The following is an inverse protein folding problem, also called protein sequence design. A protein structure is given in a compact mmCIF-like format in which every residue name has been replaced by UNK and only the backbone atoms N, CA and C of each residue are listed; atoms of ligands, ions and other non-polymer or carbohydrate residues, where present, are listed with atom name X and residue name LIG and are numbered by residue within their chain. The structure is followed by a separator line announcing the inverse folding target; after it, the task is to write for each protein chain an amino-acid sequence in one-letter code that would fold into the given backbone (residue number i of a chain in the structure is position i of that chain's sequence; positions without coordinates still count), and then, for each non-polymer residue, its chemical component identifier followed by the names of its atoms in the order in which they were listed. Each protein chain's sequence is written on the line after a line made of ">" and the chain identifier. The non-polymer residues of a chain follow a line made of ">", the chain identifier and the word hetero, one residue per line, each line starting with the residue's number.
data_IF_076573062183
#
_entry.id   IF_076573062183
#
_cell.length_a   1.000
_cell.length_b   1.000
_cell.length_c   1.000
_cell.angle_alpha   90.00
_cell.angle_beta   90.00
_cell.angle_gamma   90.00
#
_symmetry.space_group_name_H-M   'P 1'
#
loop_
_entity.id
_entity.type
_entity.pdbx_description
1 polymer ?
#
# COMPACT_ATOMS: atom_id res chain seq x y z
N UNK A 1 15.68 -10.37 3.63
CA UNK A 1 14.25 -11.34 3.82
C UNK A 1 13.54 -10.26 2.95
N UNK A 2 12.58 -10.23 1.95
CA UNK A 2 12.13 -9.21 0.91
C UNK A 2 11.68 -10.29 0.03
N UNK A 3 10.95 -9.92 -1.10
CA UNK A 3 10.67 -9.90 -2.10
C UNK A 3 11.92 -9.11 -3.34
N UNK A 4 12.89 -9.69 -3.44
CA UNK A 4 13.86 -9.57 -4.20
C UNK A 4 13.62 -9.72 -5.66
N UNK A 5 13.28 -10.26 -6.42
CA UNK A 5 12.89 -9.79 -7.60
C UNK A 5 11.22 -9.89 -8.33
N UNK A 6 10.71 -9.02 -8.92
CA UNK A 6 9.81 -8.94 -9.87
C UNK A 6 10.02 -8.54 -10.86
N UNK A 7 9.43 -9.89 -11.75
CA UNK A 7 9.25 -9.62 -13.18
C UNK A 7 7.75 -9.63 -14.32
N UNK A 8 7.38 -8.40 -14.54
CA UNK A 8 6.19 -9.17 -15.82
C UNK A 8 6.30 -8.72 -17.12
N UNK A 9 5.66 -9.24 -17.63
CA UNK A 9 5.86 -9.45 -19.36
C UNK A 9 4.40 -9.22 -19.94
N UNK A 10 4.04 -8.36 -20.63
CA UNK A 10 2.85 -8.53 -21.81
C UNK A 10 1.27 -8.55 -20.91
N UNK A 11 1.55 -7.57 -19.28
CA UNK A 11 0.56 -7.95 -18.33
C UNK A 11 -0.20 -6.75 -18.61
N UNK A 12 -1.65 -6.66 -19.19
CA UNK A 12 -2.57 -5.65 -18.78
C UNK A 12 -1.96 -4.23 -19.74
N UNK A 13 -1.59 -3.53 -19.22
CA UNK A 13 -1.34 -2.22 -19.36
C UNK A 13 0.22 -2.15 -19.71
N UNK A 14 0.95 -3.29 -18.94
CA UNK A 14 2.10 -3.15 -18.58
C UNK A 14 2.84 -4.56 -19.79
N UNK A 15 4.16 -3.70 -20.58
CA UNK A 15 4.93 -4.40 -21.63
C UNK A 15 5.62 -5.06 -21.12
N UNK A 16 6.70 -4.01 -19.61
CA UNK A 16 7.83 -5.22 -19.23
C UNK A 16 7.73 -4.05 -17.73
N UNK A 17 7.85 -4.92 -16.74
CA UNK A 17 8.30 -4.21 -15.94
C UNK A 17 9.56 -5.35 -15.13
N UNK A 18 10.51 -4.92 -14.93
CA UNK A 18 11.76 -5.58 -14.11
C UNK A 18 12.30 -4.96 -12.66
N UNK A 19 11.97 -5.63 -11.53
CA UNK A 19 12.65 -4.71 -10.36
C UNK A 19 13.22 -5.93 -9.86
N UNK A 20 14.52 -5.39 -9.16
CA UNK A 20 15.29 -6.23 -8.65
C UNK A 20 15.50 -5.42 -7.28
N UNK A 21 15.33 -6.12 -6.05
CA UNK A 21 15.44 -5.22 -5.10
C UNK A 21 16.49 -5.72 -3.88
N UNK A 22 16.81 -5.32 -3.53
CA UNK A 22 17.73 -5.39 -1.82
C UNK A 22 17.03 -6.18 -0.86
N UNK A 23 17.56 -6.44 0.24
CA UNK A 23 17.05 -6.20 1.83
C UNK A 23 17.26 -5.10 2.13
N UNK A 24 17.85 -3.95 1.63
CA UNK A 24 17.62 -2.61 2.40
C UNK A 24 16.33 -1.96 2.03
N UNK A 25 15.97 -2.32 0.62
CA UNK A 25 14.70 -1.77 0.33
C UNK A 25 12.99 -2.55 0.98
N UNK A 26 12.78 -1.79 2.09
CA UNK A 26 11.75 -2.40 3.31
C UNK A 26 10.81 -1.64 2.29
N UNK A 27 10.67 0.01 1.54
CA UNK A 27 9.61 0.07 0.68
C UNK A 27 9.47 -0.23 -0.50
N UNK A 28 8.46 -0.62 -1.36
CA UNK A 28 8.22 -0.55 -2.64
C UNK A 28 6.64 0.50 -2.71
N UNK A 29 6.73 1.36 -3.54
CA UNK A 29 6.00 1.79 -3.66
C UNK A 29 5.38 2.01 -5.20
N UNK A 30 4.40 1.69 -5.71
CA UNK A 30 3.69 1.64 -7.24
C UNK A 30 2.95 3.08 -7.44
N UNK A 31 3.18 3.82 -8.13
CA UNK A 31 2.56 5.18 -8.19
C UNK A 31 1.77 4.82 -9.89
N UNK A 32 0.73 5.78 -10.22
CA UNK A 32 0.38 5.76 -11.55
C UNK A 32 -0.62 6.25 -11.96
N UNK A 33 -1.87 6.54 -12.84
CA UNK A 33 -2.61 6.66 -13.14
C UNK A 33 -3.88 5.78 -12.71
N UNK A 34 -5.24 5.65 -13.00
CA UNK A 34 -6.32 4.84 -13.11
C UNK A 34 -6.18 3.64 -14.34
N UNK A 35 -6.25 3.10 -13.86
CA UNK A 35 -6.01 1.61 -14.96
C UNK A 35 -4.37 1.66 -15.25
N UNK A 36 -3.46 2.06 -14.42
CA UNK A 36 -1.80 1.05 -14.46
C UNK A 36 -1.37 0.13 -14.06
N UNK A 37 -2.92 -0.91 -13.88
CA UNK A 37 -2.49 -1.95 -13.59
C UNK A 37 -1.93 -1.97 -12.09
N UNK A 38 -1.67 -0.94 -11.12
CA UNK A 38 -1.12 -1.11 -9.64
C UNK A 38 -2.03 -2.76 -8.88
N UNK A 39 -3.25 -2.52 -8.32
CA UNK A 39 -3.64 -3.62 -7.77
C UNK A 39 -3.17 -4.70 -8.50
N UNK A 40 -3.38 -4.95 -9.73
CA UNK A 40 -2.93 -6.05 -10.61
C UNK A 40 -1.80 -6.64 -10.22
N UNK A 41 -0.50 -5.49 -10.53
CA UNK A 41 1.05 -6.01 -9.55
C UNK A 41 1.09 -6.87 -8.72
N UNK A 42 -0.09 -5.48 -7.73
CA UNK A 42 0.14 -6.81 -6.19
C UNK A 42 -0.93 -7.82 -5.95
N UNK A 43 -1.85 -7.97 -6.59
CA UNK A 43 -2.54 -9.52 -6.78
C UNK A 43 -1.38 -10.37 -7.80
N UNK A 44 -0.64 -10.14 -8.51
CA UNK A 44 0.29 -11.47 -8.95
C UNK A 44 1.63 -11.68 -8.01
N UNK A 45 2.17 -10.81 -7.10
CA UNK A 45 2.73 -11.15 -6.22
C UNK A 45 2.08 -11.93 -4.93
N UNK A 46 0.77 -11.19 -4.37
CA UNK A 46 0.47 -12.27 -3.64
C UNK A 46 -0.06 -13.37 -3.92
N UNK A 47 -0.64 -13.63 -4.82
CA UNK A 47 -0.64 -15.24 -5.92
C UNK A 47 0.86 -16.13 -5.76
N UNK A 48 2.38 -15.74 -5.87
CA UNK A 48 3.07 -15.90 -5.90
C UNK A 48 3.78 -16.45 -4.19
N UNK A 49 3.34 -15.84 -3.14
CA UNK A 49 2.99 -16.22 -1.86
C UNK A 49 2.12 -17.64 -1.73
N UNK A 50 0.69 -17.40 -1.97
CA UNK A 50 -0.10 -18.18 -1.86
C UNK A 50 -0.04 -19.73 -2.65
N UNK A 51 0.05 -19.42 -3.74
CA UNK A 51 -0.34 -20.46 -4.90
C UNK A 51 -0.10 -21.74 -4.76
N UNK A 52 1.32 -22.12 -3.55
CA UNK A 52 1.78 -23.60 -3.39
C UNK A 52 1.74 -23.81 -1.76
N UNK A 53 0.90 -22.88 -1.53
CA UNK A 53 0.82 -23.27 0.26
C UNK A 53 -0.09 -24.25 0.61
N UNK A 54 -0.17 -25.02 1.23
CA UNK A 54 -0.97 -26.34 1.49
C UNK A 54 -2.41 -25.69 3.12
N UNK A 55 -2.11 -24.27 3.20
CA UNK A 55 -2.39 -23.70 4.35
C UNK A 55 -3.51 -23.37 3.89
N UNK A 56 -4.70 -23.80 5.11
CA UNK A 56 -6.39 -23.78 5.02
C UNK A 56 -6.62 -22.54 5.68
N UNK A 57 -6.95 -21.24 4.68
CA UNK A 57 -7.15 -20.08 5.80
C UNK A 57 -8.27 -19.80 5.32
N UNK A 58 -9.20 -19.17 6.82
CA UNK A 58 -10.57 -19.09 6.66
C UNK A 58 -11.30 -18.32 5.46
N UNK A 59 -10.27 -17.67 4.84
CA UNK A 59 -11.10 -16.80 3.35
C UNK A 59 -11.05 -17.93 2.11
N UNK A 60 -10.28 -18.67 2.23
CA UNK A 60 -10.03 -19.42 1.01
C UNK A 60 -11.55 -20.24 1.08
N UNK A 61 -12.33 -20.14 0.64
CA UNK A 61 -13.72 -20.17 -0.34
C UNK A 61 -13.22 -21.52 -1.01
N UNK A 62 -13.42 -23.07 -0.52
CA UNK A 62 -12.94 -23.45 -1.15
C UNK A 62 -14.12 -24.34 -2.09
N UNK A 63 -15.50 -23.99 -1.55
CA UNK A 63 -16.69 -23.89 -1.91
C UNK A 63 -16.72 -23.95 -3.30
N UNK A 64 -16.42 -22.82 -4.13
CA UNK A 64 -16.38 -22.34 -5.56
C UNK A 64 -14.90 -22.29 -6.09
N UNK A 65 -13.76 -22.92 -6.16
CA UNK A 65 -12.61 -22.98 -6.30
C UNK A 65 -12.24 -21.01 -6.97
N UNK A 66 -12.68 -20.11 -6.10
CA UNK A 66 -12.01 -18.65 -5.86
C UNK A 66 -10.91 -18.81 -5.25
N UNK A 67 -9.76 -18.90 -6.39
CA UNK A 67 -8.62 -18.33 -6.13
C UNK A 67 -8.35 -17.02 -6.32
N UNK A 68 -7.63 -16.56 -5.20
CA UNK A 68 -7.40 -14.49 -5.65
C UNK A 68 -7.36 -14.50 -6.97
N UNK A 69 -8.58 -13.89 -7.68
CA UNK A 69 -8.32 -13.35 -8.54
C UNK A 69 -7.73 -14.01 -10.03
N UNK A 70 -8.44 -15.13 -10.62
CA UNK A 70 -7.83 -16.34 -11.60
C UNK A 70 -7.53 -15.00 -12.87
N UNK A 71 -6.03 -14.96 -12.95
CA UNK A 71 -5.41 -14.51 -14.20
C UNK A 71 -5.89 -15.18 -15.13
N UNK A 72 -6.76 -14.92 -15.75
CA UNK A 72 -7.25 -15.22 -17.40
C UNK A 72 -6.37 -14.62 -18.38
N UNK A 73 -6.78 -15.07 -20.23
CA UNK A 73 -5.72 -14.87 -21.01
C UNK A 73 -6.40 -13.65 -21.22
N UNK A 74 -7.58 -13.01 -20.82
CA UNK A 74 -8.46 -11.15 -20.53
C UNK A 74 -7.42 -10.63 -20.55
N UNK A 75 -6.05 -11.43 -19.15
CA UNK A 75 -5.50 -9.77 -19.46
C UNK A 75 -4.15 -10.06 -19.32
N UNK A 76 -3.80 -11.04 -20.89
CA UNK A 76 -2.65 -10.42 -22.30
C UNK A 76 -2.82 -8.80 -22.29
N UNK A 77 -2.02 -8.46 -22.46
CA UNK A 77 -1.77 -7.50 -23.46
C UNK A 77 -2.72 -7.10 -24.85
N UNK A 78 -3.11 -6.13 -25.06
CA UNK A 78 -3.33 -5.91 -26.22
C UNK A 78 -2.22 -6.07 -27.32
N UNK A 79 -2.78 -6.59 -28.24
CA UNK A 79 -1.75 -7.05 -29.63
C UNK A 79 -0.32 -8.22 -28.94
N UNK A 80 -0.35 -8.53 -27.59
CA UNK A 80 0.49 -9.74 -27.39
C UNK A 80 -0.44 -11.29 -26.87
N UNK A 81 0.46 -11.95 -27.41
CA UNK A 81 0.04 -14.00 -27.31
C UNK A 81 0.32 -14.27 -25.94
N UNK A 82 0.80 -14.00 -25.15
CA UNK A 82 1.04 -14.32 -23.48
C UNK A 82 1.63 -13.27 -22.60
N UNK A 83 1.45 -13.24 -21.62
CA UNK A 83 2.46 -12.55 -20.40
C UNK A 83 2.75 -13.33 -19.52
N UNK A 84 3.81 -13.16 -18.60
CA UNK A 84 4.41 -13.81 -18.43
C UNK A 84 4.57 -13.39 -17.20
N UNK A 85 4.68 -13.73 -15.59
CA UNK A 85 5.10 -13.41 -14.28
C UNK A 85 6.10 -14.33 -13.26
N UNK A 86 7.63 -13.06 -13.13
CA UNK A 86 8.44 -14.20 -11.99
C UNK A 86 8.56 -13.31 -10.84
N UNK A 87 8.33 -14.02 -10.10
CA UNK A 87 8.70 -13.65 -8.73
C UNK A 87 9.78 -13.96 -7.59
N UNK A 88 10.69 -13.47 -7.29
CA UNK A 88 11.53 -14.39 -5.97
C UNK A 88 11.60 -13.47 -4.65
N UNK A 89 11.71 -14.47 -4.08
CA UNK A 89 11.68 -13.70 -2.67
C UNK A 89 12.39 -15.00 -1.93
N UNK A 90 12.64 -14.67 -0.71
CA UNK A 90 13.70 -14.82 0.15
C UNK A 90 12.97 -15.25 2.11
N UNK A 91 13.43 -16.15 2.60
CA UNK A 91 13.13 -16.09 3.91
C UNK A 91 14.40 -15.88 5.15
N UNK A 92 13.95 -15.44 6.08
CA UNK A 92 15.16 -15.43 7.26
C UNK A 92 15.56 -16.74 7.26
N UNK A 93 14.79 -17.72 7.62
CA UNK A 93 15.22 -19.25 7.88
C UNK A 93 15.56 -20.08 6.38
N UNK A 94 15.74 -19.77 5.43
CA UNK A 94 15.34 -20.33 4.29
C UNK A 94 16.16 -19.85 2.64
N UNK A 95 16.44 -21.16 1.70
CA UNK A 95 16.79 -20.62 0.57
C UNK A 95 15.46 -19.76 -0.44
N UNK A 96 16.21 -19.12 -1.55
CA UNK A 96 15.61 -18.34 -2.39
C UNK A 96 14.77 -19.08 -2.78
N UNK A 97 13.22 -18.58 -3.16
CA UNK A 97 12.38 -19.00 -3.97
C UNK A 97 11.87 -18.36 -4.66
N UNK A 98 11.88 -19.22 -6.22
CA UNK A 98 10.69 -18.48 -7.46
C UNK A 98 9.78 -19.32 -7.54
N UNK A 99 9.01 -18.57 -7.94
CA UNK A 99 7.50 -18.73 -8.81
C UNK A 99 7.64 -17.84 -10.36
N UNK A 100 7.14 -18.88 -10.98
CA UNK A 100 7.13 -18.52 -12.22
C UNK A 100 5.66 -18.48 -13.04
N UNK A 101 5.27 -18.03 -13.76
CA UNK A 101 3.69 -17.89 -14.32
C UNK A 101 4.06 -17.72 -15.84
N UNK A 102 2.86 -18.53 -16.85
CA UNK A 102 2.54 -17.76 -18.20
C UNK A 102 1.62 -18.50 -18.39
N UNK A 103 0.69 -17.51 -19.34
CA UNK A 103 -0.77 -17.71 -19.69
C UNK A 103 -0.92 -16.89 -21.20
N UNK A 104 -0.71 -18.20 -22.07
CA UNK A 104 -0.70 -17.70 -23.41
C UNK A 104 -2.37 -17.54 -23.92
N UNK A 105 -2.65 -16.90 -24.82
CA UNK A 105 -4.05 -17.24 -25.78
C UNK A 105 -3.94 -18.57 -26.55
N UNK A 106 -2.95 -19.35 -26.65
CA UNK A 106 -3.41 -20.42 -27.55
C UNK A 106 -2.33 -21.25 -26.80
N UNK A 107 -3.32 -22.62 -26.54
CA UNK A 107 -2.30 -23.66 -26.08
C UNK A 107 -1.24 -23.95 -26.84
N UNK A 108 -1.15 -24.08 -27.78
CA UNK A 108 -0.04 -24.67 -28.99
C UNK A 108 0.99 -23.60 -29.29
N UNK A 109 1.01 -22.39 -28.51
CA UNK A 109 1.79 -21.28 -28.84
C UNK A 109 3.49 -21.78 -28.94
N UNK A 110 4.64 -21.55 -30.01
CA UNK A 110 5.89 -22.23 -30.16
C UNK A 110 6.47 -21.84 -28.54
N UNK A 111 6.99 -22.67 -27.58
CA UNK A 111 7.91 -22.39 -26.95
C UNK A 111 9.19 -20.77 -26.93
N UNK A 112 9.45 -20.97 -27.76
CA UNK A 112 10.49 -20.27 -28.86
C UNK A 112 10.19 -18.36 -28.48
N UNK A 113 8.53 -18.27 -29.05
CA UNK A 113 7.82 -17.09 -28.39
C UNK A 113 8.05 -16.57 -26.95
N UNK A 114 8.18 -17.46 -25.81
CA UNK A 114 7.87 -16.75 -24.41
C UNK A 114 9.20 -17.33 -24.07
N UNK A 115 10.36 -18.16 -24.46
CA UNK A 115 11.04 -18.63 -23.80
C UNK A 115 12.66 -17.21 -23.37
N UNK A 116 11.99 -16.19 -24.21
CA UNK A 116 13.09 -14.90 -23.68
C UNK A 116 12.49 -14.28 -22.50
N UNK A 117 10.98 -14.36 -22.70
CA UNK A 117 10.29 -13.73 -21.43
C UNK A 117 10.51 -14.61 -20.17
N UNK A 118 10.22 -15.65 -20.23
CA UNK A 118 10.57 -16.46 -19.06
C UNK A 118 10.67 -18.32 -19.74
N UNK A 119 12.31 -18.84 -18.92
CA UNK A 119 12.84 -19.68 -19.41
C UNK A 119 11.96 -20.77 -18.38
N UNK A 120 11.92 -22.31 -18.55
CA UNK A 120 11.52 -23.08 -17.92
C UNK A 120 10.30 -23.79 -17.91
N UNK A 121 9.34 -23.16 -18.16
CA UNK A 121 7.81 -23.54 -18.68
C UNK A 121 7.29 -24.23 -19.88
N UNK A 122 6.84 -24.92 -19.81
CA UNK A 122 6.28 -25.22 -20.94
C UNK A 122 5.09 -25.74 -21.08
N UNK A 123 3.89 -25.02 -21.84
CA UNK A 123 2.20 -25.72 -22.38
C UNK A 123 2.06 -26.66 -22.24
N UNK A 124 0.95 -27.38 -21.64
CA UNK A 124 0.98 -29.29 -21.88
C UNK A 124 -0.67 -29.45 -21.96
N UNK A 125 -0.89 -28.63 -22.91
CA UNK A 125 -2.88 -28.92 -22.96
C UNK A 125 -3.46 -28.00 -22.18
N UNK A 126 -2.50 -27.02 -21.82
CA UNK A 126 -3.63 -25.91 -20.98
C UNK A 126 -2.75 -24.33 -21.44
N UNK A 127 -3.83 -23.30 -21.20
CA UNK A 127 -3.41 -21.67 -21.97
C UNK A 127 -2.24 -21.15 -20.64
N UNK A 128 -2.05 -22.27 -20.10
CA UNK A 128 -1.69 -21.44 -18.63
C UNK A 128 -0.42 -22.68 -18.39
N UNK A 129 0.84 -21.97 -17.58
CA UNK A 129 2.05 -22.85 -17.08
C UNK A 129 2.33 -22.38 -16.39
N UNK A 130 2.89 -23.31 -14.60
CA UNK A 130 3.01 -22.46 -13.37
C UNK A 130 4.12 -23.22 -12.99
N UNK A 131 4.98 -22.72 -12.22
CA UNK A 131 6.59 -23.50 -11.57
C UNK A 131 6.73 -22.54 -10.41
N UNK A 132 6.90 -23.34 -9.37
CA UNK A 132 7.61 -22.72 -8.01
C UNK A 132 8.75 -23.69 -7.94
N UNK A 133 9.52 -23.08 -7.27
CA UNK A 133 10.95 -23.59 -6.36
C UNK A 133 10.20 -24.18 -5.13
N UNK A 134 9.40 -24.01 -4.95
CA UNK A 134 8.75 -24.71 -2.63
C UNK A 134 8.30 -25.78 -3.53
N UNK A 135 8.54 -27.10 -2.85
CA UNK A 135 7.34 -28.02 -2.89
C UNK A 135 6.31 -28.12 -1.63
N UNK A 136 5.66 -28.27 -2.91
CA UNK A 136 4.06 -28.92 -1.78
C UNK A 136 4.40 -29.24 -0.45
N UNK A 137 5.71 -30.79 -0.32
CA UNK A 137 5.58 -31.69 0.73
C UNK A 137 5.78 -30.76 2.05
N UNK A 138 7.11 -29.36 1.72
CA UNK A 138 7.80 -29.18 3.12
C UNK A 138 7.03 -27.78 3.68
N UNK A 139 6.16 -27.97 4.25
CA UNK A 139 5.47 -26.80 4.73
C UNK A 139 6.37 -25.82 5.76
N UNK A 140 7.44 -26.04 6.35
CA UNK A 140 8.43 -25.69 7.13
C UNK A 140 9.31 -24.58 6.55
N UNK A 141 9.17 -24.71 4.56
CA UNK A 141 9.95 -23.93 3.47
C UNK A 141 8.91 -23.28 3.03
N UNK A 142 7.86 -23.02 4.06
CA UNK A 142 6.38 -21.82 2.98
C UNK A 142 6.42 -20.90 3.96
N UNK A 143 6.94 -19.54 3.11
CA UNK A 143 7.01 -18.11 3.62
C UNK A 143 6.16 -18.22 5.00
N UNK A 144 4.90 -18.15 4.69
CA UNK A 144 3.61 -17.75 5.80
C UNK A 144 3.88 -18.33 7.16
N UNK A 145 4.78 -19.75 7.25
CA UNK A 145 5.09 -20.50 8.32
C UNK A 145 5.68 -19.52 9.37
N UNK A 146 6.71 -18.95 9.30
CA UNK A 146 7.24 -18.25 9.74
C UNK A 146 7.46 -16.79 9.66
N UNK A 147 6.67 -15.96 9.18
CA UNK A 147 6.44 -14.55 8.63
C UNK A 147 5.32 -13.68 8.73
N UNK A 148 4.87 -12.41 8.80
CA UNK A 148 4.16 -11.96 8.70
C UNK A 148 3.65 -11.72 7.35
N UNK A 149 2.07 -12.02 6.95
CA UNK A 149 1.48 -11.39 5.58
C UNK A 149 0.61 -11.00 6.05
N UNK A 150 0.45 -9.52 5.63
CA UNK A 150 -0.99 -9.28 5.29
C UNK A 150 -1.25 -8.48 4.08
N UNK A 151 -2.45 -8.17 3.20
CA UNK A 151 -2.77 -7.82 2.19
C UNK A 151 -4.16 -6.71 2.77
N UNK A 152 -3.76 -5.75 2.82
CA UNK A 152 -5.24 -4.95 2.59
C UNK A 152 -5.51 -4.30 1.04
N UNK A 153 -6.40 -4.75 0.48
CA UNK A 153 -6.98 -4.02 -0.75
C UNK A 153 -7.70 -2.66 -0.90
N UNK A 154 -7.80 -2.15 -1.80
CA UNK A 154 -8.39 -0.96 -2.15
C UNK A 154 -9.93 -0.55 -1.84
N UNK A 155 -10.35 -1.89 -2.20
CA UNK A 155 -12.05 -1.49 -1.46
C UNK A 155 -12.56 -1.97 -0.26
N UNK A 156 -11.72 -1.57 0.94
CA UNK A 156 -11.66 -1.25 1.84
C UNK A 156 -12.21 -0.49 2.73
N UNK A 157 -12.94 -0.81 4.06
CA UNK A 157 -14.20 -0.18 4.55
C UNK A 157 -14.11 -0.63 5.99
N UNK A 158 -14.35 -0.37 6.66
CA UNK A 158 -15.21 -0.15 8.39
C UNK A 158 -16.20 0.44 8.79
N UNK A 159 -17.25 -0.99 8.80
CA UNK A 159 -19.06 -0.15 9.61
C UNK A 159 -18.52 0.78 10.84
N UNK A 160 -19.08 1.80 10.86
CA UNK A 160 -19.23 2.12 11.90
C UNK A 160 -20.34 1.40 12.55
N UNK A 161 -19.97 0.88 14.19
CA UNK A 161 -20.59 0.19 15.27
C UNK A 161 -21.91 0.54 15.20
N UNK A 162 -22.85 1.43 14.89
CA UNK A 162 -24.29 1.76 14.84
C UNK A 162 -25.05 1.37 13.65
N UNK A 163 -24.23 0.79 11.97
CA UNK A 163 -25.22 0.22 11.47
C UNK A 163 -24.98 -1.09 11.19
N UNK A 164 -25.97 -1.84 11.80
CA UNK A 164 -26.23 -3.17 11.79
C UNK A 164 -26.95 -3.38 10.40
N UNK A 165 -25.91 -3.47 9.61
CA UNK A 165 -26.81 -4.01 8.36
C UNK A 165 -27.14 -5.72 8.68
N UNK A 166 -28.07 -6.17 8.14
CA UNK A 166 -28.64 -7.61 8.71
C UNK A 166 -28.09 -8.48 7.96
N UNK A 167 -27.68 -8.07 6.71
CA UNK A 167 -27.42 -8.82 5.57
C UNK A 167 -25.63 -9.28 5.28
N UNK A 168 -25.53 -9.64 6.51
CA UNK A 168 -24.60 -10.62 6.29
C UNK A 168 -23.04 -10.87 5.25
N UNK A 169 -22.33 -10.58 6.35
CA UNK A 169 -20.53 -10.88 6.19
C UNK A 169 -20.02 -11.64 7.28
N UNK A 170 -20.55 -12.77 7.46
CA UNK A 170 -19.92 -13.32 8.63
C UNK A 170 -18.47 -13.43 8.96
N UNK A 171 -17.30 -12.60 9.57
CA UNK A 171 -16.23 -13.11 10.37
C UNK A 171 -16.28 -13.84 11.26
N UNK A 172 -15.41 -14.83 11.69
CA UNK A 172 -15.61 -15.90 12.75
C UNK A 172 -14.07 -15.77 13.16
N UNK A 173 -13.74 -14.69 13.84
CA UNK A 173 -12.34 -15.20 14.27
C UNK A 173 -12.25 -16.06 15.60
N UNK A 174 -12.60 -17.38 15.33
CA UNK A 174 -12.31 -18.45 16.85
C UNK A 174 -10.69 -18.76 16.06
N UNK A 175 -10.27 -18.63 17.65
CA UNK A 175 -8.95 -19.00 17.42
C UNK A 175 -9.10 -20.52 17.59
N UNK A 176 -9.11 -21.31 16.66
CA UNK A 176 -8.66 -22.62 16.94
C UNK A 176 -8.09 -22.71 18.28
N UNK A 177 -8.28 -23.70 19.33
CA UNK A 177 -7.28 -23.95 20.73
C UNK A 177 -7.07 -25.74 20.63
N UNK A 178 -6.50 -26.13 18.73
CA UNK A 178 -5.52 -27.13 18.61
C UNK A 178 -4.15 -27.03 19.39
N UNK A 179 -4.14 -27.86 20.02
CA UNK A 179 -2.74 -27.57 20.19
C UNK A 179 -1.46 -28.25 19.50
N UNK A 180 -1.83 -28.61 18.31
CA UNK A 180 -1.23 -28.82 17.09
C UNK A 180 -1.81 -28.04 15.97
N UNK A 181 -0.83 -27.24 15.11
CA UNK A 181 -0.75 -26.85 13.95
C UNK A 181 -1.29 -27.79 13.16
N UNK A 182 -2.58 -27.74 12.58
CA UNK A 182 -2.75 -29.12 11.77
C UNK A 182 -2.94 -28.41 10.23
N UNK A 183 -2.07 -27.11 9.66
CA UNK A 183 -1.87 -26.57 8.75
C UNK A 183 -2.81 -25.16 8.66
N UNK A 184 -3.91 -25.19 9.49
CA UNK A 184 -4.73 -24.37 9.46
C UNK A 184 -4.09 -22.42 10.01
N UNK A 185 -4.14 -22.10 9.75
CA UNK A 185 -3.50 -20.56 9.71
C UNK A 185 -4.51 -19.37 10.54
N UNK A 186 -4.48 -19.11 11.92
CA UNK A 186 -5.15 -18.61 12.92
C UNK A 186 -5.91 -16.87 11.95
N UNK A 187 -4.52 -16.86 10.90
CA UNK A 187 -5.14 -14.97 10.78
C UNK A 187 -5.45 -15.30 8.69
N UNK A 188 -6.30 -14.22 8.86
CA UNK A 188 -6.34 -13.54 7.44
C UNK A 188 -5.21 -13.21 6.52
N UNK A 189 -4.68 -13.37 5.40
CA UNK A 189 -3.92 -12.90 4.68
C UNK A 189 -4.46 -11.63 4.09
N UNK A 190 -5.58 -11.78 3.35
CA UNK A 190 -6.16 -10.79 2.43
C UNK A 190 -7.12 -9.99 3.94
N UNK A 191 -7.55 -8.91 4.35
CA UNK A 191 -8.25 -7.74 5.29
C UNK A 191 -8.86 -6.94 4.52
N UNK A 192 -10.00 -7.20 4.14
CA UNK A 192 -11.13 -5.70 3.17
C UNK A 192 -11.65 -5.15 4.20
N UNK A 193 -12.42 -5.61 5.63
CA UNK A 193 -13.43 -5.72 5.99
C UNK A 193 -13.29 -6.30 7.64
N UNK A 194 -12.92 -5.58 8.48
CA UNK A 194 -12.88 -6.62 9.76
C UNK A 194 -14.37 -6.48 10.54
N UNK A 195 -15.57 -5.94 10.18
CA UNK A 195 -17.03 -6.25 11.07
C UNK A 195 -16.78 -5.48 12.49
N UNK A 196 -17.95 -6.06 13.15
CA UNK A 196 -17.64 -5.43 14.61
C UNK A 196 -16.67 -5.70 15.18
N UNK A 197 -15.29 -6.65 14.58
CA UNK A 197 -15.03 -7.54 15.27
C UNK A 197 -13.20 -7.85 15.35
N UNK A 198 -13.38 -6.52 15.21
CA UNK A 198 -11.82 -5.61 15.36
C UNK A 198 -11.44 -5.47 16.79
N UNK A 199 -12.86 -5.05 17.13
CA UNK A 199 -12.60 -5.13 19.30
C UNK A 199 -12.42 -6.98 19.90
N UNK A 200 -13.36 -7.67 19.10
CA UNK A 200 -13.04 -9.09 19.51
C UNK A 200 -11.71 -8.93 19.19
N UNK A 201 -10.17 -8.59 18.71
CA UNK A 201 -9.49 -8.89 18.12
C UNK A 201 -8.42 -7.72 19.43
N UNK A 202 -9.06 -6.88 19.54
CA UNK A 202 -8.50 -6.34 20.88
C UNK A 202 -8.63 -7.00 22.00
N UNK A 203 -9.90 -7.03 22.29
CA UNK A 203 -10.12 -7.91 23.43
C UNK A 203 -9.06 -8.97 23.89
N UNK A 204 -9.06 -9.95 22.94
CA UNK A 204 -8.34 -11.14 22.65
C UNK A 204 -6.83 -10.47 23.74
N UNK A 205 -6.04 -9.94 22.46
CA UNK A 205 -5.07 -9.22 23.32
C UNK A 205 -4.90 -8.53 24.50
N UNK A 206 -5.94 -8.34 25.06
CA UNK A 206 -6.85 -8.01 26.24
C UNK A 206 -6.31 -9.30 27.43
N UNK A 207 -7.56 -9.76 27.28
CA UNK A 207 -7.14 -11.18 28.00
C UNK A 207 -5.94 -12.22 28.17
N UNK A 208 -5.54 -11.93 27.34
CA UNK A 208 -3.48 -12.92 27.24
C UNK A 208 -3.07 -11.86 28.05
N UNK A 209 -3.24 -10.75 27.78
CA UNK A 209 -2.51 -9.51 28.69
C UNK A 209 -2.60 -9.57 30.19
N UNK A 210 -3.82 -9.90 30.42
CA UNK A 210 -4.81 -10.55 31.91
C UNK A 210 -4.13 -11.55 32.22
N UNK A 211 -4.02 -12.73 31.70
CA UNK A 211 -3.28 -14.00 32.05
C UNK A 211 -1.99 -13.73 32.23
N UNK A 212 -1.12 -12.50 31.88
CA UNK A 212 0.18 -12.85 31.81
C UNK A 212 1.41 -12.45 30.71
N UNK A 213 0.63 -12.37 29.69
CA UNK A 213 1.93 -12.77 28.23
C UNK A 213 1.65 -11.42 28.52
N UNK A 214 3.37 -11.21 28.31
CA UNK A 214 4.16 -10.15 28.14
C UNK A 214 3.89 -9.17 26.86
N UNK A 215 4.11 -10.20 25.81
CA UNK A 215 4.37 -9.72 24.39
C UNK A 215 2.92 -9.19 24.02
N UNK A 216 1.76 -9.72 24.81
CA UNK A 216 0.23 -9.14 24.56
C UNK A 216 -0.35 -7.87 25.06
N UNK A 217 0.47 -7.44 26.54
CA UNK A 217 0.89 -6.52 27.06
C UNK A 217 1.41 -5.08 26.23
N UNK A 218 2.71 -5.58 25.65
CA UNK A 218 3.54 -4.36 24.43
C UNK A 218 2.68 -4.38 23.44
N UNK A 219 1.65 -5.73 23.48
CA UNK A 219 1.16 -4.94 22.02
C UNK A 219 0.03 -4.11 21.62
N UNK A 220 -0.69 -4.00 22.93
CA UNK A 220 -1.74 -3.92 23.29
C UNK A 220 -1.57 -1.93 23.48
N UNK A 221 -0.29 -1.31 24.17
CA UNK A 221 0.15 -0.94 24.38
C UNK A 221 0.63 -0.09 23.45
N UNK A 222 1.40 -0.75 22.06
CA UNK A 222 1.70 0.03 20.85
C UNK A 222 0.96 0.63 20.08
N UNK A 223 -0.37 0.10 20.07
CA UNK A 223 -1.52 0.31 18.78
C UNK A 223 -1.69 1.50 19.10
N UNK A 224 -2.01 2.18 20.39
CA UNK A 224 -2.62 4.20 20.57
C UNK A 224 -1.23 4.80 20.00
N UNK A 225 0.22 4.45 20.57
CA UNK A 225 1.19 5.18 20.18
C UNK A 225 1.33 5.17 19.25
N UNK A 226 1.28 4.18 18.01
CA UNK A 226 1.25 3.85 16.67
C UNK A 226 0.23 5.19 15.62
N UNK A 227 -0.89 4.65 16.64
CA UNK A 227 -2.24 5.74 15.93
C UNK A 227 -2.05 7.03 15.93
N UNK A 228 -1.12 7.53 17.12
CA UNK A 228 -1.30 8.92 17.76
C UNK A 228 -0.04 9.40 16.63
N UNK A 229 1.35 8.35 16.42
CA UNK A 229 1.98 8.83 15.40
C UNK A 229 1.83 9.05 14.62
N UNK A 230 0.82 8.67 13.90
CA UNK A 230 0.32 8.71 12.03
C UNK A 230 -0.24 9.78 12.38
N UNK A 231 -1.45 9.77 12.78
CA UNK A 231 -2.49 10.80 13.17
C UNK A 231 -2.15 12.04 13.78
N UNK A 232 -1.10 12.69 14.40
CA UNK A 232 -0.71 13.22 15.60
C UNK A 232 -1.77 13.33 16.31
N UNK A 233 -3.16 12.93 16.83
CA UNK A 233 -4.12 12.70 17.65
C UNK A 233 -3.58 12.40 19.23
N UNK A 234 -3.58 12.09 20.58
CA UNK A 234 -3.60 11.43 21.49
C UNK A 234 -4.92 10.26 21.75
N UNK A 235 -4.60 8.81 21.68
CA UNK A 235 -5.29 7.98 21.71
C UNK A 235 -5.53 7.65 22.81
N UNK A 236 -4.48 8.01 23.81
CA UNK A 236 -4.28 7.43 25.34
C UNK A 236 -3.79 5.70 25.52
N UNK A 237 -4.86 5.02 26.20
CA UNK A 237 -4.45 3.68 26.52
C UNK A 237 -6.15 3.17 26.24
N UNK A 238 -5.92 1.97 25.48
CA UNK A 238 -7.10 1.03 25.26
C UNK A 238 -7.93 0.29 26.83
N UNK A 239 -8.95 0.71 26.75
CA UNK A 239 -9.89 0.45 27.97
C UNK A 239 -10.48 -0.58 27.68
N UNK A 240 -11.48 -1.18 28.51
CA UNK A 240 -12.64 -2.18 27.86
C UNK A 240 -13.49 -1.99 29.57
N UNK A 241 -14.85 -1.44 28.44
CA UNK A 241 -16.06 -1.41 29.35
C UNK A 241 -16.30 -2.69 30.49
N UNK A 242 -17.08 -2.51 31.35
CA UNK A 242 -17.94 -3.19 32.07
C UNK A 242 -19.06 -3.94 31.82
N UNK A 243 -19.58 -5.07 32.01
CA UNK A 243 -21.01 -5.81 31.86
C UNK A 243 -21.80 -4.73 32.02
N UNK A 244 -22.98 -5.20 31.50
CA UNK A 244 -23.32 -6.30 30.13
C UNK A 244 -22.66 -5.80 29.05
N UNK A 245 -22.33 -4.61 28.58
CA UNK A 245 -21.65 -4.24 27.11
C UNK A 245 -20.48 -3.84 27.18
N UNK A 246 -19.36 -5.22 27.11
CA UNK A 246 -18.40 -5.09 26.92
C UNK A 246 -17.79 -4.02 25.68
N UNK A 247 -17.43 -3.44 25.37
CA UNK A 247 -16.85 -2.45 24.76
C UNK A 247 -15.47 -2.60 24.92
N UNK A 248 -15.04 -1.85 23.81
CA UNK A 248 -12.97 -1.39 23.86
C UNK A 248 -13.42 -0.32 23.38
N UNK A 249 -12.34 0.52 24.63
CA UNK A 249 -12.48 2.44 24.56
C UNK A 249 -11.16 3.11 24.76
N UNK A 250 -10.85 4.05 24.21
CA UNK A 250 -9.78 5.29 24.53
C UNK A 250 -10.00 5.64 25.07
N UNK A 251 -9.40 5.90 26.25
CA UNK A 251 -9.52 6.62 27.35
C UNK A 251 -9.80 8.03 27.32
N UNK A 252 -9.20 8.66 25.88
CA UNK A 252 -9.42 10.03 25.54
C UNK A 252 -10.20 10.32 24.52
N UNK A 253 -10.22 9.46 23.34
CA UNK A 253 -11.71 9.49 22.35
C UNK A 253 -12.95 8.79 22.64
N UNK A 254 -13.12 8.18 23.72
CA UNK A 254 -14.13 7.24 24.03
C UNK A 254 -14.21 5.91 23.01
N UNK A 255 -15.03 5.47 22.63
CA UNK A 255 -15.87 4.24 21.80
C UNK A 255 -14.91 4.46 20.48
N UNK A 256 -14.41 3.13 20.09
CA UNK A 256 -13.65 2.93 19.08
C UNK A 256 -14.50 2.99 17.61
N UNK A 257 -16.20 3.53 17.78
CA UNK A 257 -17.26 4.22 16.81
C UNK A 257 -16.91 5.36 16.89
N UNK A 258 -15.55 5.99 17.68
CA UNK A 258 -15.99 7.89 17.65
C UNK A 258 -14.15 8.10 16.48
N UNK A 259 -13.87 6.98 15.98
CA UNK A 259 -13.42 6.90 15.18
C UNK A 259 -13.51 7.48 13.83
N UNK A 260 -12.84 8.09 12.81
CA UNK A 260 -12.65 8.39 11.79
C UNK A 260 -12.81 7.10 10.60
N UNK A 261 -12.65 6.98 9.84
CA UNK A 261 -12.74 5.79 8.47
C UNK A 261 -11.26 5.49 8.46
N UNK A 262 -10.43 6.45 8.41
CA UNK A 262 -8.99 6.03 8.25
C UNK A 262 -8.29 6.07 9.56
N UNK A 263 -8.83 6.10 10.68
CA UNK A 263 -8.35 5.65 11.99
C UNK A 263 -8.64 4.46 12.22
N UNK A 264 -9.92 3.98 11.98
CA UNK A 264 -10.25 2.52 11.63
C UNK A 264 -9.24 1.73 11.04
N UNK A 265 -9.39 2.20 9.83
CA UNK A 265 -8.34 1.31 8.98
C UNK A 265 -7.07 1.36 9.25
N UNK A 266 -6.25 2.35 10.09
CA UNK A 266 -5.36 2.42 10.48
C UNK A 266 -5.36 0.74 11.67
N UNK A 267 -6.00 1.27 12.63
CA UNK A 267 -6.25 0.48 13.77
C UNK A 267 -6.52 -1.23 13.36
N UNK A 268 -6.87 -1.27 12.62
CA UNK A 268 -7.40 -2.64 12.06
C UNK A 268 -5.63 -3.20 11.84
N UNK A 269 -5.44 -2.45 10.31
CA UNK A 269 -3.70 -2.96 9.95
C UNK A 269 -2.46 -2.36 10.92
N UNK A 270 -2.72 -2.18 11.75
CA UNK A 270 -1.58 -2.09 12.73
C UNK A 270 -1.91 -3.15 13.90
N UNK A 271 -3.24 -3.09 14.59
CA UNK A 271 -3.64 -4.29 14.97
C UNK A 271 -2.90 -5.87 14.18
N UNK A 272 -3.60 -5.82 13.23
CA UNK A 272 -3.23 -7.01 12.40
C UNK A 272 -1.76 -7.75 12.68
N UNK A 273 -0.81 -6.78 12.06
CA UNK A 273 0.53 -6.46 12.04
C UNK A 273 1.28 -7.11 13.20
N UNK A 274 0.91 -6.42 14.39
CA UNK A 274 1.24 -7.09 15.93
C UNK A 274 1.26 -8.29 16.37
N UNK A 275 -0.61 -8.57 16.07
CA UNK A 275 -1.18 -10.06 16.17
C UNK A 275 -0.22 -11.20 15.78
N UNK A 276 0.17 -10.89 14.56
CA UNK A 276 1.00 -11.66 13.65
C UNK A 276 1.80 -12.09 14.14
N UNK A 277 2.58 -10.61 14.47
CA UNK A 277 4.24 -10.47 15.15
C UNK A 277 4.30 -11.68 16.27
N UNK A 278 3.29 -11.24 17.20
CA UNK A 278 3.29 -12.07 18.19
C UNK A 278 3.16 -13.44 18.35
N UNK A 279 2.42 -13.88 17.70
CA UNK A 279 1.87 -15.12 17.28
C UNK A 279 3.23 -15.84 16.67
N UNK A 280 3.89 -15.00 15.61
CA UNK A 280 5.29 -15.78 14.90
C UNK A 280 6.57 -15.80 16.51
N UNK A 281 5.94 -14.39 16.92
CA UNK A 281 7.28 -14.24 17.95
C UNK A 281 7.55 -15.35 19.05
N UNK A 282 6.24 -16.27 19.29
CA UNK A 282 6.56 -17.61 20.47
C UNK A 282 6.55 -18.67 20.11
N UNK A 283 6.86 -18.63 18.23
CA UNK A 283 7.38 -19.79 17.98
C UNK A 283 8.69 -19.80 17.26
N UNK A 284 9.34 -18.89 17.29
CA UNK A 284 10.84 -19.03 17.42
C UNK A 284 11.40 -19.58 18.31
N UNK A 285 12.26 -20.21 18.55
CA UNK A 285 13.26 -20.58 19.87
C UNK A 285 13.58 -19.71 20.29
N UNK A 286 14.31 -19.51 22.13
CA UNK A 286 15.28 -18.45 22.10
C UNK A 286 16.70 -18.62 21.14
N UNK A 287 17.63 -19.81 20.41
CA UNK A 287 18.46 -19.61 19.67
C UNK A 287 18.29 -19.38 19.01
N UNK A 288 17.19 -19.38 18.03
CA UNK A 288 16.93 -18.42 16.73
C UNK A 288 16.50 -17.23 17.12
N UNK A 289 15.83 -16.37 17.69
CA UNK A 289 15.57 -15.44 18.04
C UNK A 289 17.09 -14.76 18.70
N UNK A 290 18.01 -15.02 19.05
CA UNK A 290 19.40 -14.48 18.77
C UNK A 290 20.25 -14.60 17.84
N UNK A 291 20.05 -15.81 17.06
CA UNK A 291 21.12 -16.03 15.94
C UNK A 291 20.13 -14.97 15.01
N UNK A 292 18.87 -14.33 14.93
CA UNK A 292 18.25 -13.64 13.51
C UNK A 292 17.95 -12.16 14.08
N UNK A 293 18.68 -11.74 15.54
CA UNK A 293 18.29 -10.16 15.65
C UNK A 293 17.02 -10.16 16.51
N UNK A 294 16.14 -11.32 16.92
CA UNK A 294 14.48 -10.87 17.16
C UNK A 294 14.46 -10.41 18.48
N UNK A 295 14.93 -9.77 18.92
CA UNK A 295 14.95 -9.15 20.63
C UNK A 295 13.70 -9.12 20.77
N UNK A 296 12.88 -8.65 20.36
CA UNK A 296 10.93 -8.31 20.60
C UNK A 296 10.16 -8.42 19.15
N UNK A 297 9.10 -8.25 19.89
CA UNK A 297 7.74 -9.05 18.94
C UNK A 297 7.96 -7.48 17.48
N UNK A 298 8.34 -7.06 17.58
CA UNK A 298 8.14 -6.19 16.59
C UNK A 298 9.28 -6.31 15.29
N UNK A 299 10.40 -6.93 15.73
CA UNK A 299 11.28 -7.17 14.65
C UNK A 299 11.05 -8.68 13.94
N UNK A 300 9.49 -9.03 14.64
CA UNK A 300 9.34 -10.46 13.57
C UNK A 300 8.91 -9.43 11.99
N UNK A 301 9.80 -10.86 11.14
CA UNK A 301 9.72 -9.85 9.84
C UNK A 301 8.27 -10.47 9.05
N UNK A 302 8.31 -9.93 7.74
CA UNK A 302 7.41 -9.91 7.30
C UNK A 302 7.19 -9.24 6.01
N UNK A 303 6.01 -9.37 5.13
CA UNK A 303 6.02 -8.52 3.61
C UNK A 303 3.94 -8.12 4.08
N UNK A 304 4.16 -6.78 4.09
CA UNK A 304 2.66 -5.95 4.18
C UNK A 304 2.50 -5.27 2.64
N UNK A 305 1.26 -5.76 2.18
CA UNK A 305 0.79 -5.36 0.77
C UNK A 305 -0.22 -4.39 1.36
N UNK A 306 -0.23 -2.51 0.71
CA UNK A 306 -1.22 -2.08 1.14
C UNK A 306 -1.77 -1.11 -0.30
N UNK A 307 -2.69 -1.71 -0.82
CA UNK A 307 -3.54 -1.21 -2.00
C UNK A 307 -3.76 0.39 -1.96
N UNK A 308 -4.00 1.57 -2.87
CA UNK A 308 -4.60 2.62 -2.30
C UNK A 308 -4.28 2.72 -1.13
N UNK A 309 -2.80 3.55 -0.58
CA UNK A 309 -2.09 3.55 1.02
C UNK A 309 -2.91 4.99 1.80
N UNK A 310 -3.18 5.75 0.97
CA UNK A 310 -3.64 7.05 1.42
C UNK A 310 -5.18 7.05 1.36
N UNK A 311 -6.34 5.93 0.88
CA UNK A 311 -7.58 5.79 1.35
C UNK A 311 -7.91 6.38 2.85
N UNK A 312 -9.01 7.18 2.51
CA UNK A 312 -9.57 8.02 3.20
C UNK A 312 -8.88 8.41 4.73
N UNK A 313 -7.47 8.66 4.68
CA UNK A 313 -6.78 9.50 5.22
C UNK A 313 -6.22 11.36 5.08
N UNK A 314 -6.20 12.02 5.92
CA UNK A 314 -5.86 13.65 5.70
C UNK A 314 -4.38 13.60 5.38
N UNK A 315 -4.04 14.72 4.32
CA UNK A 315 -2.50 14.67 3.91
C UNK A 315 -1.60 14.22 4.79
N UNK A 316 -1.64 15.09 6.13
CA UNK A 316 -1.08 14.63 7.39
C UNK A 316 -0.62 13.47 7.63
N UNK A 317 -1.61 12.72 7.70
CA UNK A 317 -1.41 11.39 8.10
C UNK A 317 -0.37 10.18 6.96
N UNK A 318 -1.11 10.49 5.74
CA UNK A 318 -0.79 10.56 4.37
C UNK A 318 0.50 10.07 4.69
N UNK A 319 1.29 11.95 4.69
CA UNK A 319 2.80 11.79 4.91
C UNK A 319 3.66 10.63 5.91
N UNK A 320 3.01 10.76 7.29
CA UNK A 320 3.29 9.70 8.20
C UNK A 320 3.39 8.50 8.16
N UNK A 321 2.32 7.78 7.31
CA UNK A 321 1.94 6.82 7.83
C UNK A 321 2.71 5.20 7.21
N UNK A 322 3.64 5.35 6.07
CA UNK A 322 4.46 4.34 6.13
C UNK A 322 6.04 4.57 6.54
N UNK A 323 6.11 5.78 6.98
CA UNK A 323 7.66 6.69 7.72
C UNK A 323 6.95 5.71 9.23
N UNK A 324 6.03 5.87 9.88
CA UNK A 324 5.93 5.68 10.92
C UNK A 324 5.72 4.27 11.32
N UNK A 325 5.42 3.34 9.93
CA UNK A 325 4.72 1.65 10.58
C UNK A 325 6.65 1.32 9.64
N UNK A 326 7.67 1.90 8.82
CA UNK A 326 8.96 1.43 9.06
C UNK A 326 9.69 1.54 10.60
N UNK A 327 9.45 2.93 10.87
CA UNK A 327 10.34 3.19 12.23
C UNK A 327 9.72 1.95 13.05
N UNK A 328 8.51 1.07 13.25
CA UNK A 328 8.33 0.47 14.52
C UNK A 328 8.71 -0.59 13.93
N UNK A 329 7.96 -1.07 12.39
CA UNK A 329 8.37 -2.35 12.08
C UNK A 329 9.23 -2.65 11.34
N UNK A 330 10.63 -2.85 11.50
CA UNK A 330 11.66 -2.66 10.76
C UNK A 330 12.09 -3.54 10.29
N UNK A 331 11.74 -4.59 10.21
CA UNK A 331 11.76 -5.90 9.42
C UNK A 331 10.76 -6.18 8.67
N UNK A 332 10.07 -5.17 8.40
CA UNK A 332 8.88 -5.66 7.74
C UNK A 332 9.04 -4.71 6.01
N UNK A 333 8.75 -5.69 5.05
CA UNK A 333 8.61 -4.86 4.38
C UNK A 333 7.28 -4.21 3.45
N UNK A 334 7.11 -3.34 2.82
CA UNK A 334 6.04 -2.88 2.51
C UNK A 334 5.69 -2.68 0.96
N UNK A 335 5.03 -3.22 0.45
CA UNK A 335 4.65 -3.00 -0.97
C UNK A 335 3.47 -2.41 -1.08
N UNK A 336 3.20 -0.93 -1.57
CA UNK A 336 2.37 -0.02 -1.54
C UNK A 336 2.28 0.54 -2.77
N UNK A 337 0.79 0.61 -2.90
CA UNK A 337 0.27 1.37 -3.91
C UNK A 337 -0.15 2.79 -3.28
N UNK A 338 -0.44 3.85 -4.28
CA UNK A 338 -1.04 5.32 -3.83
C UNK A 338 -0.63 6.26 -5.19
N UNK A 339 -2.04 7.15 -5.46
CA UNK A 339 -2.13 8.31 -5.92
C UNK A 339 -1.60 9.35 -5.13
N UNK A 340 -1.37 9.49 -4.25
CA UNK A 340 -0.68 10.60 -3.33
C UNK A 340 0.31 11.28 -3.64
N UNK A 341 0.52 12.01 -3.93
CA UNK A 341 2.30 12.72 -3.83
C UNK A 341 2.21 12.88 -2.31
N UNK A 342 1.28 12.83 -1.28
CA UNK A 342 2.14 13.17 0.31
C UNK A 342 2.04 11.62 0.60
N UNK A 343 1.81 10.96 0.12
CA UNK A 343 2.38 9.14 0.26
C UNK A 343 4.16 9.35 -0.07
N UNK A 344 4.03 9.64 -0.83
CA UNK A 344 5.75 9.58 -1.50
C UNK A 344 6.26 10.71 -1.21
N UNK A 345 5.82 11.73 -0.53
CA UNK A 345 7.14 12.63 0.18
C UNK A 345 7.18 12.33 1.72
N UNK A 346 6.48 11.37 2.31
CA UNK A 346 6.75 10.81 3.15
C UNK A 346 7.30 9.68 3.25
N UNK A 347 7.72 9.08 2.19
CA UNK A 347 8.60 7.94 1.94
C UNK A 347 10.49 8.62 2.64
N UNK A 348 10.78 7.33 2.61
CA UNK A 348 12.27 7.35 3.45
C UNK A 348 12.85 7.12 1.91
N UNK A 349 14.54 8.03 1.68
CA UNK A 349 15.37 7.49 0.96
C UNK A 349 15.71 6.07 -0.06
N UNK A 350 15.79 5.04 0.88
CA UNK A 350 15.86 3.98 0.96
C UNK A 350 14.09 3.12 0.12
N UNK A 351 13.25 4.01 -0.28
CA UNK A 351 12.21 3.78 -1.03
C UNK A 351 12.34 3.53 -2.28
N UNK A 352 11.53 2.42 -2.89
CA UNK A 352 11.57 2.32 -4.25
C UNK A 352 10.22 2.79 -4.92
N UNK A 353 10.60 3.81 -5.57
CA UNK A 353 9.24 4.46 -6.45
C UNK A 353 9.21 4.01 -7.62
N UNK A 354 8.39 3.05 -8.29
CA UNK A 354 8.13 2.81 -9.63
C UNK A 354 6.61 3.39 -10.02
N UNK A 355 6.66 4.19 -11.14
CA UNK A 355 5.76 4.44 -11.66
C UNK A 355 5.07 3.39 -12.90
N UNK A 356 3.82 3.39 -12.62
CA UNK A 356 2.98 2.06 -13.78
C UNK A 356 2.39 3.20 -14.36
N UNK A 357 1.85 2.49 -16.00
CA UNK A 357 2.47 1.60 -16.50
C UNK A 357 4.07 1.29 -16.91
N UNK A 358 4.70 1.86 -17.38
CA UNK A 358 6.37 2.21 -17.63
C UNK A 358 7.19 1.57 -17.21
N UNK A 359 7.00 1.07 -16.45
CA UNK A 359 7.91 0.41 -15.14
C UNK A 359 8.92 1.54 -14.58
N UNK A 360 8.84 2.60 -14.80
CA UNK A 360 10.23 4.10 -14.38
C UNK A 360 10.11 4.24 -13.17
N UNK A 361 11.69 3.81 -12.65
CA UNK A 361 12.02 3.40 -11.12
C UNK A 361 12.61 5.01 -10.99
N UNK A 362 12.62 5.90 -9.87
CA UNK A 362 12.94 7.21 -9.31
C UNK A 362 13.58 7.00 -8.25
N UNK A 363 14.19 7.74 -7.81
CA UNK A 363 15.90 7.47 -6.90
C UNK A 363 16.28 8.91 -6.59
N UNK A 364 14.72 9.74 -6.08
CA UNK A 364 14.73 11.35 -5.74
C UNK A 364 14.77 11.32 -4.33
N UNK A 365 15.35 12.43 -3.25
CA UNK A 365 15.10 12.64 -2.02
C UNK A 365 13.17 13.15 -2.12
N UNK A 366 12.23 12.58 -2.29
CA UNK A 366 11.16 12.99 -2.27
C UNK A 366 10.72 13.71 -1.18
N UNK A 367 11.25 13.71 -0.12
CA UNK A 367 11.28 14.67 1.23
C UNK A 367 11.62 15.98 1.45
N UNK A 368 12.12 16.22 0.01
CA UNK A 368 13.08 17.52 -0.02
C UNK A 368 12.19 18.16 -1.04
N UNK A 369 11.61 17.60 -1.54
CA UNK A 369 10.83 18.18 -3.53
C UNK A 369 9.43 18.93 -2.31
N UNK A 370 8.83 19.93 -3.28
CA UNK A 370 7.32 20.09 -2.83
C UNK A 370 6.73 19.15 -3.36
N UNK A 371 5.15 19.54 -3.09
CA UNK A 371 4.07 18.42 -3.60
C UNK A 371 3.99 18.75 -5.15
N UNK A 372 4.25 19.85 -5.66
CA UNK A 372 3.50 20.19 -7.25
C UNK A 372 4.69 19.39 -7.57
N UNK A 373 5.73 19.84 -7.51
CA UNK A 373 6.83 19.28 -8.11
C UNK A 373 7.25 17.74 -7.98
N UNK A 374 6.54 16.94 -7.16
CA UNK A 374 6.75 15.45 -7.01
C UNK A 374 5.05 15.40 -7.85
N UNK A 375 4.07 16.18 -7.74
CA UNK A 375 3.05 15.70 -8.82
C UNK A 375 3.46 15.86 -10.08
N UNK A 376 3.90 16.72 -10.63
CA UNK A 376 4.22 16.85 -11.98
C UNK A 376 5.95 15.85 -12.07
N UNK A 377 6.55 15.48 -11.57
CA UNK A 377 7.18 14.05 -12.12
C UNK A 377 6.48 13.06 -11.96
N UNK A 378 5.63 12.81 -10.97
CA UNK A 378 5.01 11.47 -10.61
C UNK A 378 3.98 10.93 -11.88
N UNK A 379 3.23 12.28 -11.79
CA UNK A 379 1.84 12.08 -12.32
C UNK A 379 1.78 13.09 -13.88
N UNK A 380 2.62 13.44 -13.86
CA UNK A 380 2.67 14.66 -15.11
C UNK A 380 1.64 15.99 -15.22
N UNK A 381 0.60 16.13 -14.07
CA UNK A 381 0.73 17.30 -13.90
C UNK A 381 0.94 18.34 -13.06
N UNK A 382 1.12 19.46 -13.98
CA UNK A 382 1.43 20.90 -13.00
C UNK A 382 0.24 21.40 -12.19
N UNK A 383 1.01 20.68 -11.02
CA UNK A 383 0.26 21.45 -9.92
C UNK A 383 -0.14 22.83 -9.58
N UNK A 384 -0.11 23.46 -10.86
CA UNK A 384 -0.11 25.04 -10.87
C UNK A 384 -2.29 25.33 -10.94
N UNK A 385 -2.57 26.06 -11.45
CA UNK A 385 -3.80 26.75 -11.79
C UNK A 385 -4.39 26.12 -12.64
N UNK A 386 -6.08 25.80 -12.21
CA UNK A 386 -6.98 25.30 -12.90
C UNK A 386 -6.47 25.63 -15.03
N UNK A 387 -6.80 25.01 -15.70
CA UNK A 387 -6.52 25.17 -16.95
C UNK A 387 -7.00 26.55 -17.78
N UNK A 388 -8.40 27.01 -17.45
CA UNK A 388 -8.50 27.94 -17.57
C UNK A 388 -7.94 29.28 -16.65
N UNK A 389 -7.45 29.50 -15.49
CA UNK A 389 -6.74 30.06 -14.88
C UNK A 389 -5.48 29.96 -15.25
N UNK A 390 -4.73 29.45 -16.10
CA UNK A 390 -3.30 29.38 -16.96
C UNK A 390 -3.52 29.65 -17.69
N UNK A 391 -4.86 29.78 -18.81
CA UNK A 391 -4.97 30.32 -19.95
C UNK A 391 -4.76 31.99 -19.83
N UNK A 392 -6.00 32.46 -18.63
CA UNK A 392 -5.35 33.51 -18.22
C UNK A 392 -4.57 34.21 -18.03
N UNK A 393 -3.36 33.24 -17.37
CA UNK A 393 -1.91 33.64 -16.90
C UNK A 393 -1.24 34.17 -18.01
N UNK A 394 -1.35 32.53 -19.26
CA UNK A 394 -0.57 32.52 -20.61
C UNK A 394 -1.12 34.02 -21.23
N UNK A 395 -2.31 34.46 -21.30
CA UNK A 395 -2.79 35.47 -22.25
C UNK A 395 -2.38 36.94 -21.80
N UNK A 396 -2.00 37.12 -20.34
CA UNK A 396 -1.70 38.04 -19.35
C UNK A 396 0.00 38.15 -19.89
N UNK A 397 0.51 36.89 -19.50
CA UNK A 397 2.22 37.01 -19.83
C UNK A 397 2.08 37.47 -21.47
N UNK A 398 1.46 36.94 -22.45
CA UNK A 398 1.84 37.56 -23.89
C UNK A 398 1.14 38.91 -24.05
N UNK A 399 0.19 39.13 -23.48
CA UNK A 399 -0.04 40.77 -23.45
C UNK A 399 1.26 41.39 -22.99
N UNK A 400 2.04 41.05 -22.33
CA UNK A 400 2.95 41.89 -21.49
C UNK A 400 4.07 42.10 -22.18
N UNK A 401 4.26 40.98 -23.26
CA UNK A 401 5.16 40.83 -23.94
C UNK A 401 5.27 41.74 -25.06
N UNK A 402 4.18 42.24 -25.24
CA UNK A 402 3.81 42.75 -26.43
C UNK A 402 4.77 44.04 -26.89
N UNK A 403 5.24 44.60 -27.99
CA UNK A 403 5.64 46.08 -28.38
C UNK A 403 4.65 46.76 -27.47
N UNK A 404 2.97 47.15 -27.97
CA UNK A 404 2.46 47.64 -27.45
C UNK A 404 1.51 47.30 -26.52
N UNK A 405 1.37 46.94 -24.78
CA UNK A 405 0.78 46.13 -24.32
C UNK A 405 -0.83 46.63 -24.29
N UNK A 406 -1.93 45.95 -23.98
CA UNK A 406 -3.35 46.17 -23.82
C UNK A 406 -3.49 46.21 -22.24
N UNK A 407 -3.28 46.98 -22.05
CA UNK A 407 -3.80 47.71 -20.89
C UNK A 407 -5.16 47.80 -20.32
N UNK A 408 -6.04 47.71 -20.99
CA UNK A 408 -7.55 47.51 -20.35
C UNK A 408 -7.43 45.87 -20.16
N UNK A 409 -7.07 44.62 -21.04
CA UNK A 409 -6.99 43.31 -20.75
C UNK A 409 -6.20 42.82 -20.17
N UNK A 410 -5.20 44.00 -19.54
CA UNK A 410 -4.55 43.07 -18.27
C UNK A 410 -4.79 43.73 -16.80
N UNK A 411 -5.33 44.76 -17.15
CA UNK A 411 -6.23 45.45 -15.68
C UNK A 411 -7.21 44.32 -15.47
N UNK A 412 -7.84 44.04 -16.67
CA UNK A 412 -9.07 42.94 -16.14
C UNK A 412 -8.75 41.67 -15.79
N UNK A 413 -7.97 40.70 -16.50
CA UNK A 413 -7.59 39.59 -16.27
C UNK A 413 -6.55 39.85 -14.81
N UNK A 414 -6.13 40.94 -14.34
CA UNK A 414 -5.76 40.87 -13.07
C UNK A 414 -6.94 41.55 -12.02
N UNK A 415 -7.98 41.99 -11.79
CA UNK A 415 -8.84 42.72 -11.51
C UNK A 415 -9.76 40.96 -11.21
N UNK A 416 -9.82 40.28 -12.14
CA UNK A 416 -10.42 39.06 -11.89
C UNK A 416 -9.39 37.60 -11.14
N UNK A 417 -8.38 37.85 -11.30
CA UNK A 417 -7.41 36.64 -10.60
C UNK A 417 -6.75 37.57 -8.82
N UNK A 418 -7.08 38.74 -8.61
CA UNK A 418 -6.44 39.32 -7.56
C UNK A 418 -6.85 38.76 -6.44
N UNK A 419 -7.90 38.17 -6.08
CA UNK A 419 -8.94 37.33 -5.44
C UNK A 419 -8.34 36.48 -4.56
N UNK A 420 -7.24 35.37 -5.55
CA UNK A 420 -6.78 34.30 -4.80
C UNK A 420 -5.08 34.81 -4.77
N UNK A 421 -4.54 34.53 -3.78
CA UNK A 421 -3.17 35.34 -3.04
C UNK A 421 -2.12 34.73 -3.86
N UNK A 422 -2.08 33.36 -4.36
CA UNK A 422 -0.93 32.67 -5.33
C UNK A 422 -1.43 33.52 -7.02
N UNK A 423 -2.36 33.18 -7.35
CA UNK A 423 -2.47 34.18 -8.53
C UNK A 423 -2.31 34.93 -8.37
N UNK A 424 -2.35 36.46 -7.47
CA UNK A 424 -1.90 37.67 -7.49
C UNK A 424 -0.52 37.57 -7.70
N UNK A 425 0.43 36.89 -6.70
CA UNK A 425 1.56 36.37 -6.51
C UNK A 425 2.29 36.29 -7.40
N UNK A 426 1.82 36.05 -8.58
CA UNK A 426 2.32 35.75 -9.59
C UNK A 426 2.36 36.42 -11.11
N UNK A 427 0.98 37.35 -10.77
CA UNK A 427 0.80 38.35 -11.59
C UNK A 427 1.67 39.49 -11.35
N UNK A 428 2.29 39.80 -9.98
CA UNK A 428 3.05 40.71 -9.49
C UNK A 428 4.00 40.32 -9.91
N UNK A 429 5.04 39.54 -9.68
CA UNK A 429 6.09 38.65 -10.33
C UNK A 429 6.25 38.73 -11.47
N UNK A 430 5.17 39.03 -12.41
CA UNK A 430 5.35 38.59 -13.81
C UNK A 430 5.35 40.33 -14.15
N UNK A 431 4.46 41.63 -13.53
CA UNK A 431 4.60 42.53 -13.75
C UNK A 431 5.90 43.08 -13.33
N UNK A 432 6.50 42.49 -12.34
CA UNK A 432 7.71 43.22 -11.62
C UNK A 432 8.62 42.86 -12.53
N UNK A 433 9.17 41.59 -13.28
CA UNK A 433 10.12 41.60 -14.27
C UNK A 433 10.13 41.73 -15.78
N UNK A 434 9.03 42.07 -15.66
CA UNK A 434 8.52 42.66 -17.54
C UNK A 434 7.83 43.89 -17.69
N UNK A 435 7.03 44.02 -17.19
CA UNK A 435 6.62 46.21 -17.01
C UNK A 435 7.42 47.12 -16.15
N UNK A 436 6.79 48.15 -17.24
CA UNK A 436 7.53 49.17 -16.39
C UNK A 436 6.25 49.77 -15.50
N UNK A 437 6.99 50.82 -14.38
CA UNK A 437 6.24 51.17 -13.20
C UNK A 437 5.00 51.97 -13.73
N UNK A 438 4.40 52.95 -14.63
CA UNK A 438 3.85 52.98 -15.41
C UNK A 438 2.39 52.29 -15.93
N UNK A 439 3.01 51.04 -16.13
CA UNK A 439 2.03 49.81 -16.91
C UNK A 439 1.44 49.29 -15.18
N UNK A 440 2.67 49.12 -14.29
CA UNK A 440 1.90 48.30 -12.64
C UNK A 440 1.26 49.04 -12.27
N UNK A 441 1.34 50.57 -12.28
CA UNK A 441 0.70 51.18 -11.64
C UNK A 441 -1.03 51.29 -12.16
N UNK A 442 -1.28 51.52 -13.57
CA UNK A 442 -2.53 51.30 -14.06
C UNK A 442 -3.49 50.10 -14.09
N UNK A 443 -2.29 48.83 -13.78
CA UNK A 443 -2.67 47.49 -13.92
C UNK A 443 -2.90 47.18 -12.55
N UNK A 444 -2.21 47.44 -11.14
CA UNK A 444 -2.42 47.08 -10.10
C UNK A 444 -4.06 48.15 -9.45
N UNK A 445 -4.11 49.67 -10.23
CA UNK A 445 -4.55 51.01 -9.69
C UNK A 445 -4.77 51.27 -8.95
N UNK A 446 -3.51 51.83 -8.76
CA UNK A 446 -2.89 53.17 -7.85
C UNK A 446 -3.29 54.00 -8.26
#
# INVERSE_FOLDING_TARGET
>A
MALDKVVINNFRSINHLELSLSPENKVICFVGENGSSKTAVLTSIIEAFIEKTKHEYHDSRKEKNLRYRIVTQNEIQDGAQFYSIEVSYSKIKGEQHTFKKIVANDVNIDPNIYRHAISDLVLRGSYHAESSTLDRMNLAADFLNDNVFLFRPGHRYEQDALIVDKDNVGWDSRLSIGKSFDGKMPYHHTVSYSGHDYQTMILDMFFDAQVGYKDSIFGLQMIPVILGRITNKDFGSIQISQSPYRQVLSSTLGELSGLSQGELDLLVTISNIIKQQMFFFQRYSNEEREQYGLSDVLKIPGVVLIDEVDLHLHPKAQENYIRVLMDIFPNIQFIVTTHSPFVIRGLPENAVVVQLPSGRKFDNNFGAMDIDSITNMIFGYDGGFSEETQKLIGKFKSILTNETPDQNELKRIYKLLKSSASAKEELDLFLASFASVEIINIVQGA
#
